data_IF_776573398372
#
_entry.id   IF_776573398372
#
_cell.length_a   1.000
_cell.length_b   1.000
_cell.length_c   1.000
_cell.angle_alpha   90.00
_cell.angle_beta   90.00
_cell.angle_gamma   90.00
#
_symmetry.space_group_name_H-M   'P 1'
#
loop_
_entity.id
_entity.type
_entity.pdbx_description
1 polymer ?
#
# COMPACT_ATOMS: atom_id res chain seq x y z
N UNK A 1 -30.22 34.98 -8.55
CA UNK A 1 -29.42 34.65 -10.10
C UNK A 1 -28.01 33.74 -9.42
N UNK A 2 -28.20 32.96 -10.17
CA UNK A 2 -26.95 31.55 -9.73
C UNK A 2 -25.96 31.79 -10.59
N UNK A 3 -25.20 33.05 -9.94
CA UNK A 3 -23.57 32.93 -10.36
C UNK A 3 -22.89 31.96 -9.98
N UNK A 4 -21.94 31.44 -10.97
CA UNK A 4 -20.66 30.66 -10.79
C UNK A 4 -19.49 31.52 -10.14
N UNK A 5 -19.35 30.66 -9.04
CA UNK A 5 -18.47 31.92 -8.14
C UNK A 5 -17.07 31.19 -8.81
N UNK A 6 -16.99 29.71 -9.10
CA UNK A 6 -15.98 29.02 -9.36
C UNK A 6 -16.09 27.81 -9.80
N UNK A 7 -15.52 27.36 -10.69
CA UNK A 7 -15.02 26.09 -10.94
C UNK A 7 -14.13 25.31 -11.02
N UNK A 8 -14.24 24.54 -10.73
CA UNK A 8 -13.27 23.48 -10.03
C UNK A 8 -12.63 22.45 -11.31
N UNK A 9 -11.95 23.15 -11.88
CA UNK A 9 -11.26 21.65 -13.27
C UNK A 9 -10.03 20.71 -12.58
N UNK A 10 -9.69 19.31 -12.65
CA UNK A 10 -8.95 18.87 -12.53
C UNK A 10 -7.47 18.94 -13.19
N UNK A 11 -6.83 19.19 -13.05
CA UNK A 11 -5.86 19.46 -13.38
C UNK A 11 -4.35 18.20 -13.06
N UNK A 12 -4.49 17.18 -14.60
CA UNK A 12 -3.43 16.21 -14.21
C UNK A 12 -2.38 16.80 -15.39
N UNK A 13 -1.16 15.83 -14.29
CA UNK A 13 0.19 15.73 -14.68
C UNK A 13 0.60 14.32 -14.69
N UNK A 14 0.89 13.79 -15.43
CA UNK A 14 1.70 12.43 -15.27
C UNK A 14 2.79 12.47 -14.12
N UNK A 15 3.35 11.82 -13.27
CA UNK A 15 4.11 12.05 -12.36
C UNK A 15 5.39 10.94 -12.73
N UNK A 16 4.72 9.85 -13.23
CA UNK A 16 5.77 8.68 -13.19
C UNK A 16 4.61 7.91 -14.42
N UNK A 17 5.88 7.06 -14.91
CA UNK A 17 5.79 6.41 -16.16
C UNK A 17 4.08 5.31 -16.05
N UNK A 18 3.39 5.04 -16.94
CA UNK A 18 2.35 3.65 -16.49
C UNK A 18 2.81 2.79 -16.29
N UNK A 19 4.08 1.61 -16.90
CA UNK A 19 4.91 0.87 -16.29
C UNK A 19 5.17 1.12 -15.29
N UNK A 20 6.02 1.97 -14.60
CA UNK A 20 6.58 2.20 -13.35
C UNK A 20 5.34 2.41 -12.00
N UNK A 21 4.16 3.05 -12.73
CA UNK A 21 3.00 2.91 -11.53
C UNK A 21 2.81 1.41 -11.45
N UNK A 22 2.32 0.61 -12.57
CA UNK A 22 1.79 -0.49 -12.45
C UNK A 22 3.07 -1.85 -11.54
N UNK A 23 4.27 -1.51 -11.99
CA UNK A 23 5.35 -2.03 -11.17
C UNK A 23 4.91 -1.52 -9.51
N UNK A 24 5.06 -0.66 -9.28
CA UNK A 24 4.84 -0.14 -7.74
C UNK A 24 3.47 -0.85 -7.10
N UNK A 25 3.02 -0.23 -7.85
CA UNK A 25 1.23 -1.11 -7.74
C UNK A 25 1.74 -2.52 -7.49
N UNK A 26 2.37 -3.69 -8.06
CA UNK A 26 2.95 -4.50 -7.55
C UNK A 26 3.52 -5.19 -6.40
N UNK A 27 4.75 -3.81 -6.08
CA UNK A 27 4.76 -4.14 -4.84
C UNK A 27 4.43 -4.26 -3.84
N UNK A 28 3.23 -2.89 -4.27
CA UNK A 28 1.87 -2.93 -2.86
C UNK A 28 1.09 -3.89 -2.73
N UNK A 29 0.58 -4.46 -3.89
CA UNK A 29 -0.28 -5.82 -3.58
C UNK A 29 0.61 -6.57 -3.02
N UNK A 30 1.92 -6.75 -3.24
CA UNK A 30 2.86 -8.01 -2.04
C UNK A 30 2.52 -7.46 -0.54
N UNK A 31 2.58 -6.16 -0.43
CA UNK A 31 1.89 -5.96 1.28
C UNK A 31 1.09 -6.11 1.52
N UNK A 32 -0.12 -6.47 0.87
CA UNK A 32 -1.90 -7.09 1.18
C UNK A 32 -1.63 -8.57 1.28
N UNK A 33 -0.79 -8.93 0.17
CA UNK A 33 -1.30 -10.01 -0.18
C UNK A 33 0.00 -11.59 0.70
N UNK A 34 1.29 -10.82 1.10
CA UNK A 34 2.38 -11.87 1.58
C UNK A 34 3.13 -10.93 2.76
N UNK A 35 2.73 -9.63 2.86
CA UNK A 35 3.29 -8.65 3.77
C UNK A 35 2.53 -8.35 5.02
N UNK A 36 2.73 -7.23 5.90
CA UNK A 36 2.35 -6.90 6.97
C UNK A 36 1.16 -6.65 7.32
N UNK A 37 0.03 -6.61 5.74
CA UNK A 37 -1.42 -5.74 5.83
C UNK A 37 -2.02 -7.25 5.68
N UNK A 38 -1.79 -8.63 5.47
CA UNK A 38 -1.98 -9.90 5.21
C UNK A 38 -3.19 -9.96 5.72
N UNK A 39 -2.41 -10.39 7.44
CA UNK A 39 -3.44 -11.24 8.07
C UNK A 39 -4.21 -10.43 8.69
N UNK A 40 -4.86 -8.94 8.05
CA UNK A 40 -5.82 -8.29 8.40
C UNK A 40 -6.53 -8.33 7.70
N UNK A 41 -5.98 -7.70 6.10
CA UNK A 41 -7.03 -7.45 4.90
C UNK A 41 -7.53 -9.18 4.25
N UNK A 42 -7.11 -9.85 4.37
CA UNK A 42 -7.05 -11.41 3.85
C UNK A 42 -8.15 -12.43 4.90
N UNK A 43 -7.43 -12.05 6.39
CA UNK A 43 -7.94 -13.14 6.75
C UNK A 43 -9.02 -12.85 8.14
N UNK A 44 -8.75 -11.83 8.60
CA UNK A 44 -9.56 -11.13 9.87
C UNK A 44 -11.10 -10.56 8.88
N UNK A 45 -10.71 -8.88 7.91
CA UNK A 45 -11.75 -8.31 7.08
C UNK A 45 -12.23 -8.95 5.90
N UNK A 46 -11.26 -10.01 5.52
CA UNK A 46 -11.94 -10.92 4.35
C UNK A 46 -12.12 -10.19 2.97
N UNK A 47 -11.27 -8.89 2.53
CA UNK A 47 -11.52 -8.20 1.75
C UNK A 47 -10.87 -9.50 1.00
N UNK A 48 -11.42 -9.64 0.04
CA UNK A 48 -11.05 -10.27 -1.52
C UNK A 48 -10.75 -10.11 -2.71
N UNK A 49 -10.73 -8.43 -2.70
CA UNK A 49 -10.44 -7.16 -3.63
C UNK A 49 -9.13 -7.68 -4.41
N UNK A 50 -9.01 -7.47 -5.86
CA UNK A 50 -7.75 -6.32 -5.69
C UNK A 50 -7.34 -4.97 -5.18
N UNK A 51 -6.38 -5.16 -4.51
CA UNK A 51 -6.11 -4.05 -3.93
C UNK A 51 -4.57 -3.86 -3.16
N UNK A 52 -3.80 -3.04 -3.41
CA UNK A 52 -2.38 -2.57 -2.80
C UNK A 52 -2.39 -1.68 -1.45
N UNK A 53 -1.19 -2.01 -0.67
CA UNK A 53 -1.21 -1.00 -0.03
C UNK A 53 0.42 -0.91 1.17
N UNK A 54 0.26 0.54 2.06
CA UNK A 54 1.42 0.52 2.41
C UNK A 54 1.14 0.86 4.04
N UNK A 55 1.94 0.30 5.11
CA UNK A 55 1.70 0.23 6.53
C UNK A 55 2.88 1.53 6.97
N UNK A 56 2.80 2.41 7.81
CA UNK A 56 3.82 3.56 8.35
C UNK A 56 3.46 3.43 9.75
N UNK A 57 4.68 3.52 10.34
CA UNK A 57 4.77 3.74 11.87
C UNK A 57 5.80 4.46 12.28
N UNK A 58 5.66 5.91 12.99
CA UNK A 58 6.53 6.93 13.54
C UNK A 58 7.52 5.93 14.56
N UNK A 59 8.47 6.50 14.82
CA UNK A 59 9.54 6.31 16.03
C UNK A 59 8.31 6.73 17.22
N UNK A 60 8.65 6.15 18.40
CA UNK A 60 8.13 5.36 19.89
C UNK A 60 6.68 4.60 19.26
N UNK A 61 6.20 4.57 18.20
CA UNK A 61 4.73 3.99 18.12
C UNK A 61 3.94 5.47 17.97
N UNK A 62 3.76 6.34 17.72
CA UNK A 62 2.89 7.45 18.65
C UNK A 62 2.02 7.86 17.31
N UNK A 63 2.32 7.39 16.39
CA UNK A 63 1.85 7.12 15.24
C UNK A 63 1.56 5.86 14.04
N UNK A 64 0.10 5.98 13.96
CA UNK A 64 0.32 4.08 12.77
C UNK A 64 -0.06 5.21 11.33
N UNK A 65 0.07 4.39 10.67
CA UNK A 65 -0.62 5.23 8.88
C UNK A 65 -1.09 3.68 8.18
N UNK A 66 -2.14 3.77 7.41
CA UNK A 66 -2.19 2.63 6.49
C UNK A 66 -3.06 3.83 5.31
N UNK A 67 -2.27 3.36 4.08
CA UNK A 67 -2.93 3.62 2.81
C UNK A 67 -3.11 2.69 1.76
N UNK A 68 -4.52 2.26 1.47
CA UNK A 68 -5.23 1.21 0.55
C UNK A 68 -5.42 1.76 -0.76
N UNK A 69 -4.96 0.98 -1.67
CA UNK A 69 -5.26 1.23 -3.20
C UNK A 69 -6.43 0.42 -3.71
N UNK A 70 -7.28 0.42 -4.65
CA UNK A 70 -8.01 -0.32 -4.94
C UNK A 70 -8.04 0.15 -6.82
N UNK A 71 -8.27 0.09 -7.63
CA UNK A 71 -8.78 0.23 -8.86
C UNK A 71 -9.68 1.86 -8.68
N UNK A 72 -10.80 2.12 -8.58
CA UNK A 72 -11.53 3.09 -8.36
C UNK A 72 -11.41 3.65 -6.88
N UNK A 73 -10.68 3.36 -5.85
CA UNK A 73 -10.69 4.03 -4.47
C UNK A 73 -9.17 4.36 -4.34
N UNK A 74 -9.02 5.28 -3.69
CA UNK A 74 -7.42 5.51 -2.72
C UNK A 74 -7.82 5.57 -1.36
N UNK A 75 -7.57 5.36 -0.27
CA UNK A 75 -8.26 5.35 0.89
C UNK A 75 -6.72 5.79 2.26
N UNK A 76 -6.74 6.48 2.82
CA UNK A 76 -5.79 6.58 3.88
C UNK A 76 -6.45 6.83 5.54
N UNK A 77 -5.48 6.39 6.38
CA UNK A 77 -6.29 6.39 7.65
C UNK A 77 -4.87 6.81 8.58
N UNK A 78 -4.87 7.59 9.20
CA UNK A 78 -3.94 7.73 10.23
C UNK A 78 -4.14 7.60 11.82
N UNK A 79 -3.94 7.27 12.35
CA UNK A 79 -4.07 7.77 13.94
C UNK A 79 -2.72 7.52 15.19
N UNK A 80 -3.15 8.30 15.74
CA UNK A 80 -2.07 9.39 16.47
C UNK A 80 -3.07 9.65 17.70
N UNK A 81 -1.72 10.72 18.21
CA UNK A 81 -2.79 11.95 19.57
C UNK A 81 -1.88 12.74 18.94
N UNK A 82 -2.27 14.08 19.49
CA UNK A 82 -1.86 15.58 19.01
C UNK A 82 -0.52 15.76 20.03
N UNK A 83 -0.24 15.11 21.26
CA UNK A 83 0.55 15.60 21.59
C UNK A 83 1.65 13.71 21.01
N UNK A 84 2.45 14.37 20.58
CA UNK A 84 3.89 13.00 20.31
C UNK A 84 4.36 12.25 21.79
N UNK A 85 4.08 12.64 23.01
CA UNK A 85 4.16 12.11 23.83
C UNK A 85 3.26 10.16 24.16
N UNK A 86 1.68 10.87 23.51
CA UNK A 86 1.19 9.75 23.40
C UNK A 86 1.80 8.75 22.25
N UNK A 87 1.90 7.53 22.89
CA UNK A 87 2.27 6.35 22.36
C UNK A 87 2.17 5.34 22.66
N UNK A 88 1.69 4.01 21.98
CA UNK A 88 1.42 3.08 22.29
C UNK A 88 2.81 2.14 23.05
N UNK A 89 2.83 0.92 24.18
CA UNK A 89 3.69 0.37 25.00
C UNK A 89 4.61 0.04 24.24
N UNK A 90 4.26 -0.81 22.98
CA UNK A 90 4.89 -1.47 22.06
C UNK A 90 4.39 -1.87 20.67
N UNK A 91 5.73 -2.12 20.21
CA UNK A 91 5.40 -2.18 18.50
C UNK A 91 4.01 -3.12 17.52
N UNK A 92 3.88 -4.52 18.41
CA UNK A 92 2.76 -4.99 18.23
C UNK A 92 1.18 -4.58 17.81
N UNK A 93 1.50 -3.52 19.17
CA UNK A 93 -0.09 -2.66 19.59
C UNK A 93 0.31 -1.41 18.69
N UNK A 94 1.15 -1.06 18.21
CA UNK A 94 1.08 0.41 17.80
C UNK A 94 1.78 0.48 16.20
N UNK A 95 2.07 -0.78 15.70
CA UNK A 95 2.27 -0.68 14.17
C UNK A 95 1.02 -0.17 13.55
N UNK A 96 1.30 0.28 12.15
CA UNK A 96 0.30 0.99 11.83
C UNK A 96 -0.90 -0.44 10.64
N UNK A 97 -0.65 -1.51 10.58
CA UNK A 97 -1.35 -2.66 10.77
C UNK A 97 -2.43 -3.16 11.74
N UNK A 98 -1.93 -2.63 12.88
CA UNK A 98 -2.69 -3.05 14.54
C UNK A 98 -3.52 -1.59 14.76
N UNK A 99 -3.13 -0.41 14.56
CA UNK A 99 -3.97 1.08 14.44
C UNK A 99 -4.57 0.90 13.78
N UNK A 100 -4.31 2.00 12.13
CA UNK A 100 -5.00 2.12 10.97
C UNK A 100 -5.79 1.08 10.24
N UNK A 101 -4.62 0.35 10.37
CA UNK A 101 -5.75 -0.85 8.89
C UNK A 101 -7.01 -1.13 9.19
N UNK A 102 -7.52 -1.49 10.33
CA UNK A 102 -8.20 -1.86 11.38
C UNK A 102 -9.69 -0.90 10.90
N UNK A 103 -9.35 0.43 10.86
CA UNK A 103 -10.50 1.50 10.62
C UNK A 103 -10.91 1.08 9.34
N UNK A 104 -9.23 1.21 8.07
CA UNK A 104 -9.67 0.68 6.70
C UNK A 104 -10.30 -0.46 6.50
N UNK A 105 -9.92 -1.67 7.11
CA UNK A 105 -10.72 -2.60 6.76
C UNK A 105 -12.47 -2.39 7.04
N UNK A 106 -12.69 -1.97 7.90
CA UNK A 106 -14.37 -1.65 8.57
C UNK A 106 -14.93 -0.64 7.28
N UNK A 107 -14.16 -0.31 7.06
CA UNK A 107 -14.38 0.89 5.46
C UNK A 107 -14.40 0.25 4.60
N UNK A 108 -13.59 -0.49 3.93
CA UNK A 108 -13.82 -0.83 2.77
C UNK A 108 -15.06 -1.93 2.97
N UNK A 109 -15.27 -2.72 4.15
CA UNK A 109 -16.64 -3.67 3.96
C UNK A 109 -17.63 -3.01 4.24
N UNK A 110 -18.10 -1.45 4.57
CA UNK A 110 -19.03 -1.23 4.27
C UNK A 110 -18.99 -0.71 2.74
N UNK A 111 -18.15 -0.04 2.23
CA UNK A 111 -17.69 0.44 0.80
C UNK A 111 -18.50 -0.62 -0.21
N UNK A 112 -17.99 -2.09 0.00
CA UNK A 112 -18.40 -2.64 -0.74
C UNK A 112 -19.60 -3.85 -0.54
N UNK A 113 -20.31 -3.84 0.32
CA UNK A 113 -21.80 -3.52 0.67
C UNK A 113 -22.55 -2.52 0.04
N UNK A 114 -22.24 -1.40 -0.34
CA UNK A 114 -22.70 -1.09 -0.98
C UNK A 114 -22.61 -0.45 -2.69
N UNK A 115 -23.32 -1.60 -3.32
CA UNK A 115 -23.13 -1.54 -5.09
C UNK A 115 -23.61 -0.19 -5.53
N UNK A 116 -23.67 0.96 -4.89
CA UNK A 116 -24.54 2.49 -5.33
C UNK A 116 -22.88 3.27 -5.67
N UNK A 117 -22.13 2.46 -4.65
CA UNK A 117 -20.82 3.70 -4.96
C UNK A 117 -20.02 3.48 -5.81
N UNK A 118 -20.12 2.64 -7.01
CA UNK A 118 -19.41 2.30 -8.21
C UNK A 118 -17.65 1.47 -7.74
N UNK A 119 -17.90 0.89 -6.33
CA UNK A 119 -16.35 0.54 -6.16
C UNK A 119 -16.98 -0.74 -5.98
N UNK A 120 -16.56 -2.15 -6.93
CA UNK A 120 -16.79 -3.40 -6.77
C UNK A 120 -15.83 -4.23 -6.61
N UNK A 121 -16.19 -5.48 -5.61
CA UNK A 121 -14.85 -6.60 -5.48
C UNK A 121 -14.54 -7.28 -6.46
N UNK A 122 -15.08 -7.02 -7.89
CA UNK A 122 -14.63 -7.64 -9.15
C UNK A 122 -13.73 -6.53 -9.75
N UNK A 123 -13.51 -5.53 -9.05
CA UNK A 123 -12.57 -4.52 -9.77
C UNK A 123 -11.20 -4.59 -10.04
N UNK A 124 -10.20 -4.88 -11.41
CA UNK A 124 -9.21 -4.98 -11.55
C UNK A 124 -8.10 -3.97 -11.92
N UNK A 125 -7.12 -3.97 -11.30
CA UNK A 125 -6.05 -3.07 -12.48
C UNK A 125 -5.89 -3.31 -13.44
N UNK A 126 -5.83 -2.05 -14.66
CA UNK A 126 -5.28 -2.10 -15.74
C UNK A 126 -4.10 -2.21 -16.06
N UNK A 127 -3.51 -3.52 -16.40
CA UNK A 127 -1.95 -3.70 -16.67
C UNK A 127 -1.80 -2.95 -18.41
N UNK A 128 -0.95 -2.21 -18.42
CA UNK A 128 -0.27 -1.24 -19.39
C UNK A 128 -0.07 -1.75 -20.29
N UNK A 129 -0.17 -1.62 -21.80
CA UNK A 129 0.16 -2.28 -22.98
C UNK A 129 2.05 -2.44 -22.69
N UNK A 130 2.41 -3.41 -23.15
CA UNK A 130 4.06 -3.78 -23.15
C UNK A 130 4.81 -3.84 -22.05
N UNK A 131 3.84 -3.67 -20.61
CA UNK A 131 4.57 -4.03 -20.00
C UNK A 131 5.26 -5.63 -19.86
N UNK A 132 6.75 -5.31 -19.33
CA UNK A 132 7.48 -6.55 -20.03
C UNK A 132 8.30 -7.02 -18.99
N UNK A 133 8.35 -5.97 -17.43
CA UNK A 133 9.47 -6.96 -16.24
C UNK A 133 8.55 -7.96 -15.83
N UNK A 134 9.66 -8.50 -15.39
CA UNK A 134 9.42 -9.63 -14.45
C UNK A 134 9.66 -9.45 -12.76
N UNK A 135 8.60 -9.62 -12.53
CA UNK A 135 8.09 -9.34 -11.32
C UNK A 135 8.10 -10.42 -10.38
N UNK A 136 7.74 -11.25 -10.33
CA UNK A 136 7.90 -13.02 -9.79
C UNK A 136 9.49 -13.51 -10.13
N UNK A 137 9.88 -13.19 -9.05
CA UNK A 137 11.14 -14.33 -9.04
C UNK A 137 10.97 -15.72 -9.14
N UNK A 138 11.41 -16.53 -9.52
CA UNK A 138 11.57 -17.91 -9.65
C UNK A 138 11.59 -18.56 -8.59
N UNK A 139 11.14 -19.34 -7.91
CA UNK A 139 11.57 -19.92 -6.32
C UNK A 139 13.19 -20.36 -6.71
N UNK A 140 13.92 -21.12 -7.75
CA UNK A 140 14.55 -20.96 -8.15
C UNK A 140 16.06 -20.50 -7.77
N UNK A 141 15.73 -19.08 -7.90
CA UNK A 141 16.99 -17.99 -8.24
C UNK A 141 17.79 -17.92 -5.85
N UNK A 142 16.93 -18.48 -5.27
CA UNK A 142 16.93 -17.87 -3.90
C UNK A 142 18.50 -19.28 -3.58
N UNK A 143 18.35 -20.02 -4.53
CA UNK A 143 19.72 -21.14 -3.78
C UNK A 143 21.26 -20.74 -4.90
N UNK A 144 20.88 -19.46 -5.44
CA UNK A 144 21.87 -19.65 -6.35
C UNK A 144 22.13 -17.97 -6.31
N UNK A 145 22.55 -17.19 -5.18
CA UNK A 145 23.19 -16.26 -4.89
C UNK A 145 24.43 -17.05 -5.12
N UNK A 146 25.49 -16.37 -5.71
CA UNK A 146 26.95 -16.98 -5.97
C UNK A 146 27.71 -15.86 -4.75
N UNK A 147 28.37 -16.21 -4.18
CA UNK A 147 29.28 -15.63 -3.48
C UNK A 147 30.07 -14.72 -4.01
N UNK A 148 30.43 -14.70 -4.93
CA UNK A 148 30.91 -13.65 -5.80
C UNK A 148 29.88 -12.08 -5.80
N UNK A 149 28.62 -12.29 -5.55
CA UNK A 149 28.25 -11.06 -5.72
C UNK A 149 27.59 -10.25 -4.36
N UNK A 150 28.33 -10.93 -3.45
CA UNK A 150 27.95 -10.48 -1.95
C UNK A 150 29.64 -9.74 -1.26
N UNK A 151 30.50 -10.38 -2.21
CA UNK A 151 31.81 -9.37 -1.93
C UNK A 151 31.64 -8.11 -2.58
N UNK A 152 31.24 -8.10 -3.79
CA UNK A 152 31.44 -7.08 -4.39
C UNK A 152 30.94 -5.51 -3.93
N UNK A 153 29.91 -5.79 -2.84
CA UNK A 153 28.93 -4.89 -2.40
C UNK A 153 29.41 -4.68 -1.26
N UNK A 154 30.54 -5.29 -0.73
CA UNK A 154 30.89 -4.63 0.94
C UNK A 154 32.00 -3.94 0.80
N UNK A 155 32.46 -4.36 -0.72
CA UNK A 155 33.61 -2.93 -1.04
C UNK A 155 33.30 -1.88 -1.30
N UNK A 156 32.22 -1.28 -1.93
CA UNK A 156 31.73 -0.23 -2.36
C UNK A 156 31.01 0.49 -1.36
N UNK A 157 30.65 0.11 -0.17
CA UNK A 157 29.88 0.73 1.04
C UNK A 157 30.98 1.20 2.07
N UNK A 158 32.42 0.30 2.16
CA UNK A 158 32.99 1.11 2.88
C UNK A 158 34.43 1.54 2.96
N UNK A 159 34.00 2.42 1.49
CA UNK A 159 34.44 3.87 1.51
C UNK A 159 34.64 4.25 2.48
N UNK A 160 35.39 5.98 3.39
CA UNK A 160 35.08 6.80 3.72
C UNK A 160 34.48 8.00 3.30
#
# INVERSE_FOLDING_TARGET
>A
NGNVLTTFQPKQSEAISENTAYLMLSLLKGVVNRGTATRRIRHVYELTSEMGGKTGTTQNHSDGWYMGLTPNLVGGVWVGGDDRSIHFDNMSLGQGASMALPIYGLFMQKVYSDSTRGVLVTDAFEKPPNFNLVIDCPEDIAGAANTSDVELWEEDFQRP
#
